data_IF_614892527679
#
_entry.id   IF_614892527679
#
_cell.length_a   1.000
_cell.length_b   1.000
_cell.length_c   1.000
_cell.angle_alpha   90.00
_cell.angle_beta   90.00
_cell.angle_gamma   90.00
#
_symmetry.space_group_name_H-M   'P 1'
#
loop_
_entity.id
_entity.type
_entity.pdbx_description
1 polymer ?
#
# COMPACT_ATOMS: atom_id res chain seq x y z
N UNK A 1 10.83 16.06 -2.86
CA UNK A 1 10.63 14.37 -1.75
C UNK A 1 9.58 14.67 -2.55
N UNK A 2 9.56 12.74 -2.66
CA UNK A 2 8.52 11.50 -3.07
C UNK A 2 7.32 11.37 -1.79
N UNK A 3 6.13 11.17 -1.58
CA UNK A 3 5.09 10.56 -1.04
C UNK A 3 6.05 9.46 -0.36
N UNK A 4 6.52 8.75 0.82
CA UNK A 4 6.69 7.85 1.35
C UNK A 4 5.75 6.95 1.23
N UNK A 5 5.94 5.74 0.91
CA UNK A 5 5.06 4.61 1.12
C UNK A 5 5.71 3.47 1.95
N UNK A 6 4.73 2.58 2.68
CA UNK A 6 4.82 1.67 3.88
C UNK A 6 3.91 0.48 3.27
N UNK A 7 3.97 -0.59 3.07
CA UNK A 7 3.67 -2.06 2.83
C UNK A 7 3.36 -2.61 3.94
N UNK A 8 2.83 -3.73 3.81
CA UNK A 8 3.30 -5.06 5.03
C UNK A 8 4.16 -5.69 4.59
N UNK A 9 4.50 -5.69 3.57
CA UNK A 9 5.78 -7.01 2.87
C UNK A 9 6.94 -6.53 1.90
N UNK A 10 7.64 -7.11 2.25
CA UNK A 10 9.01 -6.46 0.85
C UNK A 10 8.52 -6.64 -0.50
N UNK A 11 7.39 -7.69 -0.51
CA UNK A 11 7.21 -8.59 -1.69
C UNK A 11 5.74 -7.38 -2.50
N UNK A 12 5.18 -6.67 -2.08
CA UNK A 12 3.93 -5.59 -1.98
C UNK A 12 5.30 -4.49 -2.99
N UNK A 13 5.93 -4.06 -2.46
CA UNK A 13 7.09 -3.10 -2.68
C UNK A 13 7.22 -3.54 -4.22
N UNK A 14 7.83 -4.71 -4.76
CA UNK A 14 8.13 -5.56 -5.63
C UNK A 14 6.40 -5.26 -6.60
N UNK A 15 5.41 -5.70 -6.56
CA UNK A 15 4.08 -5.81 -6.69
C UNK A 15 3.93 -4.44 -7.45
N UNK A 16 3.78 -3.09 -6.41
CA UNK A 16 2.89 -2.05 -6.24
C UNK A 16 4.29 -1.30 -7.48
N UNK A 17 5.16 -1.32 -7.77
CA UNK A 17 6.44 -0.46 -8.26
C UNK A 17 6.46 -1.05 -9.60
N UNK A 18 6.00 -2.30 -9.61
CA UNK A 18 5.42 -2.82 -11.68
C UNK A 18 4.32 -2.92 -12.05
N UNK A 19 3.27 -2.42 -11.19
CA UNK A 19 2.18 -1.98 -11.55
C UNK A 19 2.35 -0.43 -11.53
N UNK A 20 2.85 -0.04 -11.08
CA UNK A 20 2.80 2.12 -11.64
C UNK A 20 3.95 1.63 -13.14
N UNK A 21 5.01 1.05 -13.25
CA UNK A 21 5.52 1.05 -14.65
C UNK A 21 5.07 1.45 -15.38
N UNK A 22 4.10 -0.11 -15.38
CA UNK A 22 3.37 -0.56 -16.47
C UNK A 22 1.65 -0.10 -16.52
N UNK A 23 1.87 0.82 -15.49
CA UNK A 23 0.38 1.52 -16.14
C UNK A 23 0.91 3.19 -16.05
N UNK A 24 1.61 3.71 -15.98
CA UNK A 24 2.54 4.83 -15.27
C UNK A 24 1.82 6.09 -16.32
N UNK A 25 1.71 5.53 -17.60
CA UNK A 25 0.50 6.66 -18.28
C UNK A 25 -0.78 7.05 -17.95
N UNK A 26 -1.20 6.10 -17.19
CA UNK A 26 -2.62 6.23 -16.17
C UNK A 26 -2.27 7.19 -15.00
N UNK A 27 -1.35 6.85 -14.20
CA UNK A 27 -0.81 7.46 -12.78
C UNK A 27 0.23 8.31 -13.06
N UNK A 28 0.21 9.69 -13.16
CA UNK A 28 0.99 10.77 -13.00
C UNK A 28 1.65 11.46 -12.14
N UNK A 29 0.96 11.12 -10.46
CA UNK A 29 1.35 11.72 -9.37
C UNK A 29 2.24 10.28 -8.53
N UNK A 30 2.29 9.40 -9.33
CA UNK A 30 2.71 7.99 -8.92
C UNK A 30 4.31 8.02 -9.89
N UNK A 31 4.01 8.14 -11.04
CA UNK A 31 4.74 8.10 -11.79
C UNK A 31 5.29 9.37 -13.13
N UNK A 32 6.54 9.71 -13.22
CA UNK A 32 6.84 9.56 -14.55
C UNK A 32 6.70 9.06 -15.28
N UNK A 33 6.10 8.50 -16.81
CA UNK A 33 6.14 8.09 -17.47
C UNK A 33 6.91 8.33 -18.37
N UNK A 34 7.70 6.86 -19.56
CA UNK A 34 8.97 6.77 -20.09
C UNK A 34 8.43 7.45 -21.28
N UNK A 35 9.12 8.72 -21.63
CA UNK A 35 9.09 9.11 -23.32
C UNK A 35 10.63 8.80 -24.02
N UNK A 36 10.99 9.61 -25.10
CA UNK A 36 11.37 9.66 -26.07
C UNK A 36 12.97 11.11 -25.17
N UNK A 37 11.97 11.74 -24.37
CA UNK A 37 12.97 12.94 -23.93
C UNK A 37 13.29 12.71 -22.30
N UNK A 38 12.58 11.79 -21.72
CA UNK A 38 13.05 11.53 -20.50
C UNK A 38 12.82 10.24 -19.92
N UNK A 39 13.53 9.36 -19.18
CA UNK A 39 13.22 8.22 -18.42
C UNK A 39 12.18 8.01 -17.55
N UNK A 40 12.02 7.23 -17.39
CA UNK A 40 10.58 6.46 -16.11
C UNK A 40 11.26 7.29 -15.06
N UNK A 41 9.92 7.65 -13.86
CA UNK A 41 10.91 8.34 -12.80
C UNK A 41 9.87 7.94 -11.97
N UNK A 42 10.13 7.05 -10.84
CA UNK A 42 8.83 6.71 -9.31
C UNK A 42 9.10 7.63 -8.20
N UNK A 43 7.42 8.40 -8.67
CA UNK A 43 7.38 9.69 -7.46
C UNK A 43 7.40 9.31 -6.72
N UNK A 44 6.80 8.17 -5.81
CA UNK A 44 6.66 7.80 -4.58
C UNK A 44 7.88 7.04 -4.18
N UNK A 45 8.52 7.04 -3.06
CA UNK A 45 8.96 6.13 -2.27
C UNK A 45 8.77 4.92 -1.19
N UNK A 46 9.07 3.51 -1.88
CA UNK A 46 8.46 2.89 -0.91
C UNK A 46 9.79 2.42 0.26
N UNK A 47 9.31 2.36 1.51
CA UNK A 47 10.16 1.85 2.63
C UNK A 47 10.58 0.98 1.84
N UNK A 48 12.46 0.71 2.42
CA UNK A 48 12.60 -0.75 2.26
C UNK A 48 13.00 -1.09 3.47
N UNK A 49 12.70 -2.60 3.54
CA UNK A 49 12.62 -3.37 4.65
C UNK A 49 14.34 -4.25 5.07
N UNK A 50 15.17 -2.98 4.99
CA UNK A 50 16.30 -3.49 6.00
C UNK A 50 16.45 -4.23 7.51
N UNK A 51 17.04 -4.72 8.05
CA UNK A 51 17.48 -5.10 9.66
C UNK A 51 17.25 -3.91 10.43
N UNK A 52 17.53 -2.84 9.93
CA UNK A 52 17.63 -1.46 11.01
C UNK A 52 16.40 -0.75 10.97
N UNK A 53 15.61 -0.72 9.81
CA UNK A 53 14.24 0.00 9.61
C UNK A 53 12.83 -1.17 10.07
N UNK A 54 13.34 -2.27 9.84
CA UNK A 54 12.51 -3.47 11.02
C UNK A 54 12.62 -3.30 12.44
N UNK A 55 13.87 -3.45 12.60
CA UNK A 55 13.88 -2.66 14.41
C UNK A 55 13.60 -1.16 14.58
N UNK A 56 13.74 -0.38 14.13
CA UNK A 56 14.01 0.98 14.24
C UNK A 56 12.08 1.32 14.06
N UNK A 57 11.59 0.89 13.44
CA UNK A 57 9.93 1.34 13.19
C UNK A 57 9.47 0.06 13.63
N UNK A 58 9.76 -0.94 14.20
CA UNK A 58 8.62 -2.35 14.76
C UNK A 58 8.47 -3.23 13.38
N UNK A 59 9.08 -2.94 12.42
CA UNK A 59 8.33 -3.65 11.31
C UNK A 59 8.48 -5.38 11.21
N UNK A 60 8.12 -5.72 12.39
CA UNK A 60 8.17 -6.92 12.84
C UNK A 60 7.36 -8.15 12.68
N UNK A 61 7.02 -8.31 11.24
CA UNK A 61 5.48 -9.50 10.91
C UNK A 61 4.31 -9.02 10.86
N UNK A 62 4.39 -8.11 9.55
CA UNK A 62 2.54 -8.16 9.51
C UNK A 62 2.34 -7.31 9.86
N UNK A 63 0.05 -7.36 9.48
CA UNK A 63 -0.16 -6.18 9.64
C UNK A 63 -0.23 -5.56 11.56
N UNK A 64 -0.34 -6.25 12.48
CA UNK A 64 -0.04 -6.10 13.98
C UNK A 64 1.08 -4.19 14.04
N UNK A 65 1.85 -4.68 12.84
CA UNK A 65 2.79 -3.34 12.83
C UNK A 65 2.15 -2.45 12.43
N UNK A 66 1.72 -2.48 11.53
CA UNK A 66 0.80 -1.01 10.90
C UNK A 66 0.58 -0.44 11.90
N UNK A 67 -0.25 -1.34 12.79
CA UNK A 67 -1.22 -0.99 13.59
C UNK A 67 -0.33 -0.06 15.03
N UNK A 68 0.63 -0.68 15.41
CA UNK A 68 1.74 -0.20 16.41
C UNK A 68 2.69 0.94 16.08
N UNK A 69 2.79 1.42 14.35
CA UNK A 69 2.88 2.81 13.75
C UNK A 69 1.87 3.46 13.75
N UNK A 70 0.81 3.39 13.38
CA UNK A 70 -0.07 4.20 13.50
C UNK A 70 -0.92 4.72 14.73
N UNK A 71 -0.49 3.99 16.02
CA UNK A 71 -1.06 4.34 17.23
C UNK A 71 0.71 5.44 17.83
N UNK A 72 1.40 5.05 17.43
CA UNK A 72 2.77 5.58 17.59
C UNK A 72 3.15 6.99 17.14
N UNK A 73 2.23 7.23 15.71
CA UNK A 73 2.77 8.35 14.72
C UNK A 73 2.15 9.60 15.55
N UNK A 74 1.28 10.13 15.89
CA UNK A 74 0.56 10.87 16.74
C UNK A 74 2.00 11.75 17.42
N UNK A 75 2.38 11.02 18.48
CA UNK A 75 3.48 11.19 19.92
C UNK A 75 5.45 11.29 19.26
N UNK A 76 5.22 10.57 18.09
CA UNK A 76 6.41 10.50 17.45
C UNK A 76 6.61 12.02 16.59
N UNK A 77 5.50 12.19 15.84
CA UNK A 77 5.27 13.21 15.12
C UNK A 77 5.34 14.48 16.22
N UNK A 78 5.00 14.43 16.92
CA UNK A 78 5.26 15.61 18.05
C UNK A 78 6.51 15.87 18.87
N UNK A 79 7.27 15.06 18.97
CA UNK A 79 8.45 14.81 19.47
C UNK A 79 10.03 14.68 18.73
N UNK A 80 10.02 14.45 17.27
CA UNK A 80 11.14 14.79 16.53
C UNK A 80 10.60 16.42 15.86
N UNK A 81 11.30 17.39 15.83
CA UNK A 81 11.27 18.26 14.97
C UNK A 81 11.68 18.65 13.99
N UNK A 82 11.01 18.57 12.60
CA UNK A 82 11.05 18.38 11.72
C UNK A 82 10.06 19.72 10.97
N UNK A 83 11.01 20.29 9.62
CA UNK A 83 9.97 21.03 8.96
C UNK A 83 8.82 20.33 8.83
N UNK A 84 7.87 21.05 8.56
CA UNK A 84 6.57 20.73 7.68
C UNK A 84 6.21 19.68 6.65
N UNK A 85 5.72 18.77 6.99
CA UNK A 85 5.69 17.55 5.32
C UNK A 85 4.84 18.31 4.34
N UNK A 86 5.76 18.44 3.41
CA UNK A 86 5.08 18.42 1.98
C UNK A 86 4.17 17.09 1.37
N UNK A 87 4.51 16.47 2.19
CA UNK A 87 3.99 15.05 1.09
C UNK A 87 3.46 14.22 2.43
N UNK A 88 2.20 13.32 1.69
CA UNK A 88 1.58 12.23 2.65
C UNK A 88 2.82 10.96 2.96
N UNK A 89 2.63 10.58 4.43
CA UNK A 89 2.81 9.25 4.75
C UNK A 89 1.59 8.23 4.26
N UNK A 90 1.93 7.05 3.49
CA UNK A 90 0.51 6.64 2.93
C UNK A 90 1.26 5.10 3.51
N UNK A 91 0.40 4.49 4.03
CA UNK A 91 0.43 2.79 4.15
C UNK A 91 -0.46 2.15 3.57
N UNK A 92 -0.11 1.37 2.84
CA UNK A 92 -0.96 0.34 1.55
C UNK A 92 -0.78 -0.97 2.39
N UNK A 93 -2.15 -1.45 3.06
CA UNK A 93 -2.44 -2.39 3.96
C UNK A 93 -3.52 -3.79 2.75
N UNK A 94 -3.48 -4.70 3.08
CA UNK A 94 -4.12 -5.98 2.82
C UNK A 94 -5.56 -5.53 3.01
N UNK A 95 -6.79 -6.34 2.46
CA UNK A 95 -8.17 -5.92 3.10
C UNK A 95 -9.07 -7.17 3.34
N UNK A 96 -7.92 -7.82 4.60
CA UNK A 96 -8.90 -9.20 4.73
C UNK A 96 -8.49 -9.01 6.26
N UNK A 97 -8.45 -9.94 7.27
CA UNK A 97 -8.45 -10.78 8.45
C UNK A 97 -6.91 -9.94 9.04
N UNK A 98 -5.97 -9.83 8.84
CA UNK A 98 -4.37 -9.67 9.18
C UNK A 98 -4.90 -8.11 9.08
N UNK A 99 -5.37 -7.23 8.81
CA UNK A 99 -6.02 -5.95 9.32
C UNK A 99 -7.06 -5.73 10.02
N UNK A 100 -7.18 -6.23 10.24
CA UNK A 100 -8.95 -6.34 11.77
C UNK A 100 -8.09 -5.86 12.91
N UNK A 101 -7.44 -6.23 13.50
CA UNK A 101 -7.25 -4.74 14.56
C UNK A 101 -6.54 -3.63 14.30
N UNK A 102 -6.33 -3.03 13.31
CA UNK A 102 -5.71 -1.96 12.56
C UNK A 102 -6.79 -1.36 12.46
N UNK A 103 -8.04 -2.13 11.71
CA UNK A 103 -9.32 -1.36 11.10
C UNK A 103 -10.19 -0.93 12.67
N UNK A 104 -10.10 -1.94 13.51
CA UNK A 104 -10.80 -1.56 14.97
C UNK A 104 -9.93 -0.86 15.46
N UNK A 105 -8.85 -0.66 15.58
CA UNK A 105 -8.00 1.24 16.10
C UNK A 105 -8.66 2.12 15.89
N UNK A 106 -8.89 2.23 14.03
CA UNK A 106 -9.38 2.90 13.44
C UNK A 106 -10.78 3.44 14.02
N UNK A 107 -11.44 2.31 13.52
CA UNK A 107 -13.29 2.56 14.30
C UNK A 107 -13.30 3.01 15.81
N UNK A 108 -12.36 2.82 16.30
CA UNK A 108 -12.11 3.57 18.14
C UNK A 108 -11.44 5.25 18.05
N UNK A 109 -10.38 4.91 17.31
CA UNK A 109 -9.94 6.44 17.24
C UNK A 109 -10.69 7.28 16.07
N UNK A 110 -11.82 7.03 15.61
CA UNK A 110 -12.11 8.41 14.65
C UNK A 110 -10.93 9.04 13.91
N UNK A 111 -10.66 8.31 12.50
CA UNK A 111 -10.09 8.74 11.60
C UNK A 111 -10.35 10.16 11.06
N UNK A 112 -9.56 11.30 10.02
CA UNK A 112 -10.56 12.17 10.03
C UNK A 112 -11.09 12.23 8.55
N UNK A 113 -11.02 11.62 7.88
CA UNK A 113 -11.39 10.78 6.69
C UNK A 113 -11.76 9.17 7.11
N UNK A 114 -12.55 8.35 6.10
CA UNK A 114 -13.96 8.85 6.39
C UNK A 114 -14.56 9.32 7.72
N UNK A 115 -15.62 9.83 7.15
CA UNK A 115 -16.56 10.34 8.56
C UNK A 115 -17.23 8.54 8.96
N UNK A 116 -16.91 8.00 10.27
CA UNK A 116 -17.31 7.28 11.08
C UNK A 116 -18.67 7.41 11.44
N UNK A 117 -19.81 5.78 11.65
CA UNK A 117 -20.78 6.00 11.54
C UNK A 117 -20.69 5.62 13.57
N UNK A 118 -22.04 5.39 14.00
CA UNK A 118 -22.07 5.42 15.35
C UNK A 118 -21.63 3.81 15.37
N UNK A 119 -22.45 2.55 14.82
CA UNK A 119 -22.19 1.47 14.53
C UNK A 119 -20.66 1.21 13.93
N UNK A 120 -20.45 -0.24 15.34
CA UNK A 120 -18.89 -0.46 14.84
C UNK A 120 -19.12 -1.22 13.72
N UNK A 121 -20.09 -2.05 13.17
CA UNK A 121 -20.26 -2.92 11.62
C UNK A 121 -20.14 -1.86 10.44
N UNK A 122 -21.15 -1.08 10.44
CA UNK A 122 -21.18 -0.07 9.73
C UNK A 122 -20.03 1.12 9.40
N UNK A 123 -19.58 0.71 10.23
CA UNK A 123 -17.93 2.05 10.42
C UNK A 123 -16.94 0.86 9.91
N UNK A 124 -16.79 -0.56 9.91
CA UNK A 124 -15.69 -1.28 9.37
C UNK A 124 -15.86 -1.21 8.08
N UNK A 125 -17.03 -1.60 7.03
CA UNK A 125 -17.52 -1.31 6.24
C UNK A 125 -17.24 -0.17 5.40
N UNK A 126 -17.08 0.93 5.82
CA UNK A 126 -16.82 2.57 5.66
C UNK A 126 -15.66 2.40 5.15
N UNK A 127 -14.60 1.77 6.50
CA UNK A 127 -13.08 1.85 6.38
C UNK A 127 -12.77 1.06 5.10
N UNK A 128 -13.35 -0.18 4.72
CA UNK A 128 -12.89 -1.16 3.66
C UNK A 128 -12.99 -0.62 2.69
N UNK A 129 -14.13 -0.02 2.68
CA UNK A 129 -14.68 0.38 0.83
C UNK A 129 -14.46 2.15 0.71
N UNK A 130 -13.84 2.72 1.64
CA UNK A 130 -13.32 3.70 1.46
C UNK A 130 -11.79 3.91 0.24
N UNK A 131 -11.98 5.27 -0.08
CA UNK A 131 -10.51 5.34 -1.51
C UNK A 131 -9.75 5.16 -0.18
N UNK A 132 -9.44 5.74 0.74
CA UNK A 132 -8.19 6.47 1.81
C UNK A 132 -8.99 6.45 3.30
N UNK A 133 -8.21 6.14 4.21
CA UNK A 133 -8.36 6.78 5.40
C UNK A 133 -7.05 7.68 5.67
N UNK A 134 -7.62 9.24 6.30
CA UNK A 134 -6.47 10.33 6.60
C UNK A 134 -6.47 9.97 7.62
N UNK A 135 -5.49 9.33 8.75
CA UNK A 135 -6.18 9.11 10.27
C UNK A 135 -5.69 10.32 10.73
N UNK A 136 -4.85 10.78 10.77
CA UNK A 136 -4.16 12.36 11.00
C UNK A 136 -2.65 13.18 10.78
N UNK A 137 -2.71 14.28 10.95
CA UNK A 137 -1.61 14.92 9.98
C UNK A 137 -1.37 14.63 8.44
N UNK A 138 -0.41 14.05 8.50
CA UNK A 138 0.36 13.78 6.70
C UNK A 138 0.44 12.52 6.84
N UNK A 139 -0.35 11.18 7.79
CA UNK A 139 -1.35 10.15 7.59
C UNK A 139 -2.15 9.75 6.89
N UNK A 140 -1.87 8.63 5.98
CA UNK A 140 -3.23 7.98 4.97
C UNK A 140 -3.07 6.27 4.82
N UNK A 141 -3.63 5.74 5.49
CA UNK A 141 -4.38 4.09 4.67
C UNK A 141 -4.30 3.64 3.72
N UNK A 142 -4.61 3.00 2.73
CA UNK A 142 -5.06 2.96 1.82
C UNK A 142 -5.33 1.09 1.58
N UNK A 143 -6.46 0.75 1.68
CA UNK A 143 -6.72 -0.70 1.57
C UNK A 143 -6.36 -1.48 0.24
N UNK A 144 -6.39 -2.46 0.21
CA UNK A 144 -6.54 -3.34 -1.23
C UNK A 144 -8.00 -3.09 -1.38
N UNK A 145 -8.31 -3.43 -2.63
CA UNK A 145 -10.02 -3.29 -3.27
C UNK A 145 -10.35 -4.39 -3.09
N UNK A 146 -11.84 -4.10 -2.73
CA UNK A 146 -12.72 -5.45 -2.13
C UNK A 146 -13.08 -5.91 -3.56
N UNK A 147 -12.94 -7.16 -3.50
CA UNK A 147 -13.36 -7.96 -4.95
C UNK A 147 -14.75 -8.81 -4.70
N UNK A 148 -15.69 -8.10 -5.44
CA UNK A 148 -16.90 -8.69 -5.61
C UNK A 148 -17.28 -8.29 -4.27
N UNK A 149 -17.23 -7.04 -3.42
CA UNK A 149 -17.80 -6.83 -1.96
C UNK A 149 -17.30 -7.78 -1.11
N UNK A 150 -15.81 -8.81 -1.49
CA UNK A 150 -15.02 -9.57 -0.56
C UNK A 150 -13.59 -8.82 0.14
N UNK A 151 -12.86 -9.02 0.91
CA UNK A 151 -11.95 -8.87 1.58
C UNK A 151 -10.77 -9.55 0.64
N UNK A 152 -10.06 -8.74 0.60
CA UNK A 152 -8.53 -8.99 -0.72
C UNK A 152 -7.17 -8.96 -0.20
N UNK A 153 -6.12 -9.69 -0.52
CA UNK A 153 -4.97 -8.99 -0.19
C UNK A 153 -4.20 -8.91 -1.47
N UNK A 154 -2.84 -8.25 -1.30
CA UNK A 154 -1.98 -7.88 -2.60
C UNK A 154 -2.16 -9.10 -3.52
N UNK A 155 -1.93 -10.31 -3.72
CA UNK A 155 -1.68 -11.34 -4.74
C UNK A 155 -3.08 -11.47 -5.58
N UNK A 156 -4.77 -11.31 -4.81
CA UNK A 156 -5.51 -11.37 -5.77
C UNK A 156 -5.77 -10.02 -7.06
N UNK A 157 -4.99 -9.46 -6.66
CA UNK A 157 -4.85 -8.13 -8.07
C UNK A 157 -4.40 -8.42 -8.72
N UNK A 158 -3.64 -9.58 -8.86
CA UNK A 158 -2.73 -10.73 -10.09
C UNK A 158 -4.17 -11.35 -11.07
N UNK A 159 -3.85 -11.44 -12.74
CA UNK A 159 -4.72 -12.25 -13.30
C UNK A 159 -4.73 -13.60 -13.05
N UNK A 160 -5.64 -14.60 -13.00
CA UNK A 160 -5.16 -16.11 -12.46
C UNK A 160 -4.33 -16.33 -13.90
N UNK A 161 -4.21 -15.80 -15.05
CA UNK A 161 -3.01 -16.45 -15.87
C UNK A 161 -1.62 -16.48 -15.34
N UNK A 162 -1.57 -14.95 -14.51
CA UNK A 162 -0.34 -14.79 -13.88
C UNK A 162 0.49 -15.66 -12.72
N UNK A 163 -1.09 -16.02 -11.85
CA UNK A 163 -0.96 -16.69 -10.64
C UNK A 163 -0.60 -17.67 -10.67
N UNK A 164 -1.16 -18.69 -12.29
CA UNK A 164 -0.75 -19.66 -12.65
C UNK A 164 1.02 -19.98 -12.97
N UNK A 165 1.40 -18.56 -13.57
CA UNK A 165 3.12 -19.54 -13.72
C UNK A 165 3.76 -20.02 -13.27
N UNK A 166 4.13 -21.15 -13.55
CA UNK A 166 5.12 -22.05 -12.87
C UNK A 166 6.50 -21.70 -13.46
N UNK A 167 6.96 -22.00 -12.06
CA UNK A 167 8.63 -21.43 -11.95
C UNK A 167 9.47 -22.66 -11.65
N UNK A 168 10.06 -23.49 -12.27
CA UNK A 168 11.34 -24.58 -12.08
C UNK A 168 10.11 -26.01 -11.91
N UNK A 169 8.95 -25.76 -12.53
CA UNK A 169 8.14 -27.02 -12.25
C UNK A 169 6.92 -26.52 -10.90
N UNK A 170 6.93 -26.11 -10.56
CA UNK A 170 6.79 -25.06 -9.26
C UNK A 170 5.26 -24.10 -9.66
N UNK A 171 4.08 -24.21 -8.63
CA UNK A 171 2.95 -23.91 -8.58
C UNK A 171 3.38 -22.47 -7.33
N UNK A 172 2.55 -21.35 -7.89
CA UNK A 172 2.28 -20.25 -6.63
C UNK A 172 1.43 -21.08 -5.39
N UNK A 173 1.93 -20.45 -4.48
CA UNK A 173 1.09 -20.17 -3.21
C UNK A 173 1.36 -19.44 -2.52
N UNK A 174 0.30 -18.29 -2.18
CA UNK A 174 0.14 -17.15 -1.54
C UNK A 174 0.50 -16.92 -0.08
N UNK A 175 -0.30 -17.92 0.63
CA UNK A 175 0.00 -18.54 1.67
C UNK A 175 1.20 -19.60 2.51
N UNK A 176 2.01 -19.47 1.34
CA UNK A 176 3.62 -20.44 1.82
C UNK A 176 4.50 -18.64 2.32
N UNK A 177 5.47 -18.52 3.05
CA UNK A 177 6.32 -17.81 3.50
C UNK A 177 7.22 -18.40 2.57
N UNK A 178 7.79 -19.83 2.14
CA UNK A 178 8.75 -20.68 2.24
C UNK A 178 8.88 -21.65 0.74
N UNK A 179 9.62 -21.78 -0.54
CA UNK A 179 9.45 -22.81 -1.01
C UNK A 179 9.84 -24.22 -1.39
N UNK A 180 8.34 -25.00 -1.39
CA UNK A 180 8.79 -26.27 -1.57
C UNK A 180 9.06 -26.93 -2.56
N UNK A 181 9.05 -28.17 -2.23
CA UNK A 181 9.08 -29.17 -3.72
C UNK A 181 8.34 -28.91 -4.68
N UNK A 182 6.77 -28.61 -4.28
CA UNK A 182 5.85 -28.58 -5.59
C UNK A 182 5.36 -27.16 -5.77
N UNK A 183 5.53 -25.97 -4.71
CA UNK A 183 5.08 -24.88 -4.42
C UNK A 183 6.16 -23.66 -4.43
N UNK A 184 6.13 -22.84 -5.00
CA UNK A 184 6.80 -21.61 -4.43
C UNK A 184 6.02 -19.95 -3.60
N UNK A 185 6.68 -19.85 -2.44
CA UNK A 185 6.23 -18.74 -2.07
C UNK A 185 6.34 -17.48 -3.20
N UNK A 186 5.57 -15.95 -1.83
CA UNK A 186 6.00 -14.54 -2.43
C UNK A 186 6.43 -14.40 -2.99
N UNK A 187 8.25 -14.22 -2.22
CA UNK A 187 9.33 -13.76 -2.74
C UNK A 187 9.58 -14.29 -4.19
N UNK A 188 9.40 -15.96 -4.34
CA UNK A 188 9.32 -16.16 -5.79
C UNK A 188 9.08 -15.49 -6.75
N UNK A 189 7.35 -15.71 -6.54
CA UNK A 189 6.59 -15.20 -7.05
C UNK A 189 6.66 -13.43 -7.60
N UNK A 190 7.08 -12.37 -6.81
CA UNK A 190 7.95 -11.18 -7.14
C UNK A 190 9.17 -11.44 -8.24
N UNK A 191 9.89 -11.70 -7.66
CA UNK A 191 11.02 -11.96 -8.29
C UNK A 191 10.98 -12.48 -9.82
N UNK A 192 10.65 -13.50 -9.69
CA UNK A 192 10.89 -14.60 -10.47
C UNK A 192 9.82 -14.47 -11.46
N UNK A 193 8.26 -14.11 -11.21
CA UNK A 193 7.19 -13.96 -12.05
C UNK A 193 7.31 -12.37 -12.24
N UNK A 194 6.54 -11.20 -11.00
CA UNK A 194 6.55 -9.63 -11.12
C UNK A 194 7.33 -9.16 -11.81
N UNK A 195 9.18 -9.17 -11.38
CA UNK A 195 10.17 -8.20 -11.59
C UNK A 195 10.56 -9.05 -12.90
N UNK A 196 10.79 -10.11 -13.17
CA UNK A 196 11.32 -10.24 -14.60
C UNK A 196 10.02 -10.55 -15.58
N UNK A 197 8.60 -10.29 -15.68
CA UNK A 197 7.97 -10.32 -16.46
C UNK A 197 6.87 -9.33 -16.49
N UNK A 198 7.56 -7.91 -15.67
CA UNK A 198 6.29 -6.92 -15.30
C UNK A 198 6.37 -6.12 -16.65
N UNK A 199 6.70 -6.42 -17.86
CA UNK A 199 6.74 -5.38 -18.99
C UNK A 199 5.29 -6.39 -20.50
N UNK A 200 5.50 -7.76 -19.31
CA UNK A 200 4.57 -8.76 -20.67
C UNK A 200 3.34 -9.18 -19.79
N UNK A 201 3.36 -9.15 -18.38
CA UNK A 201 1.64 -9.48 -17.32
C UNK A 201 0.73 -8.44 -17.28
N UNK A 202 -0.40 -8.17 -17.08
CA UNK A 202 -1.49 -7.41 -17.28
C UNK A 202 -1.49 -7.26 -15.62
N UNK A 203 -1.05 -5.78 -15.44
CA UNK A 203 -1.65 -4.84 -13.71
C UNK A 203 -3.24 -4.62 -13.53
N UNK A 204 -4.29 -4.75 -14.43
CA UNK A 204 -5.01 -3.81 -14.56
C UNK A 204 -5.79 -4.22 -12.92
N UNK A 205 -5.97 -5.03 -12.29
CA UNK A 205 -6.64 -5.55 -11.03
C UNK A 205 -5.87 -4.22 -9.82
N UNK A 206 -4.48 -3.80 -10.51
CA UNK A 206 -3.90 -3.00 -9.80
C UNK A 206 -3.89 -1.07 -9.77
N UNK A 207 -5.00 -1.56 -10.65
CA UNK A 207 -5.43 0.33 -10.98
C UNK A 207 -6.72 0.59 -10.02
N UNK A 208 -7.43 0.35 -9.48
CA UNK A 208 -8.02 0.57 -8.14
C UNK A 208 -7.04 1.05 -6.98
N UNK A 209 -6.38 0.24 -6.39
CA UNK A 209 -5.50 0.23 -5.51
C UNK A 209 -4.75 1.66 -6.01
N UNK A 210 -3.87 1.62 -7.11
CA UNK A 210 -3.28 2.67 -7.44
C UNK A 210 -4.17 4.27 -7.60
N UNK A 211 -5.22 4.15 -8.30
CA UNK A 211 -6.52 5.11 -8.00
C UNK A 211 -6.46 5.52 -6.46
N UNK A 212 -6.76 4.91 -5.72
CA UNK A 212 -6.43 5.31 -4.31
C UNK A 212 -5.12 5.80 -3.16
N UNK A 213 -4.59 5.83 -4.24
CA UNK A 213 -3.04 6.17 -3.83
C UNK A 213 -3.02 7.82 -4.05
N UNK A 214 -3.39 7.85 -5.54
CA UNK A 214 -3.28 9.50 -5.61
C UNK A 214 -4.60 10.03 -5.63
N UNK A 215 -5.44 9.59 -4.68
CA UNK A 215 -6.58 10.23 -4.30
C UNK A 215 -6.18 10.73 -2.53
N UNK A 216 -5.74 10.12 -1.89
CA UNK A 216 -4.74 10.36 -0.88
C UNK A 216 -3.82 11.31 -0.77
N UNK A 217 -2.60 11.53 -2.21
CA UNK A 217 -2.05 12.56 -2.49
C UNK A 217 -2.57 13.76 -2.78
N UNK A 218 -3.83 13.62 -3.66
CA UNK A 218 -4.86 15.08 -3.90
C UNK A 218 -5.27 15.93 -2.71
N UNK A 219 -6.04 14.57 -1.99
CA UNK A 219 -6.33 15.02 -0.19
C UNK A 219 -5.54 16.16 0.63
N UNK A 220 -3.80 15.76 0.29
CA UNK A 220 -3.69 16.09 1.53
C UNK A 220 -3.02 17.61 0.35
N UNK A 221 -2.56 17.25 -0.68
CA UNK A 221 -2.07 18.69 -1.42
C UNK A 221 -3.63 19.71 -1.38
N UNK A 222 -4.26 19.30 -1.49
CA UNK A 222 -5.73 20.39 -0.92
C UNK A 222 -5.28 20.83 0.52
N UNK A 223 -5.15 19.92 1.60
CA UNK A 223 -5.35 20.46 2.68
C UNK A 223 -4.29 21.27 2.68
N UNK A 224 -2.88 20.91 2.13
CA UNK A 224 -1.68 22.00 2.27
C UNK A 224 -2.22 23.25 2.08
N UNK A 225 -3.12 23.34 0.55
CA UNK A 225 -3.20 24.34 -0.15
C UNK A 225 -4.09 25.73 0.76
N UNK A 226 -5.32 24.75 1.38
CA UNK A 226 -6.22 25.32 2.51
C UNK A 226 -5.38 26.12 4.00
N UNK A 227 -4.55 25.43 3.97
CA UNK A 227 -3.52 26.32 5.37
C UNK A 227 -2.62 27.41 4.76
N UNK A 228 -2.10 27.28 3.96
CA UNK A 228 -1.34 28.53 3.13
C UNK A 228 -1.86 29.87 3.23
N UNK A 229 -3.43 29.73 2.94
CA UNK A 229 -4.33 31.03 2.46
C UNK A 229 -4.94 31.43 3.71
N UNK A 230 -4.72 30.75 5.40
CA UNK A 230 -5.53 31.08 6.46
C UNK A 230 -3.82 31.38 7.04
#
# INVERSE_FOLDING_TARGET
>A
MFAPSLCEGKTDNIYIKAAILRLSEKFDLLSNAKTDEKEYELLVNFLEYSKRTRYLLDLYGGASYLKRFVERYRSDYSYYRAPAATQPVIIVADNDSGSTELISYLVNNKPLYPELKKDKVESNKIIKDSSFVHVEKNLYIVFTPLIDGRDSFMENLFSHETLNIEVDGRKFSPQQEADTKNSYGKNTFATKVVSAKKHSIPFSGFEPLLTRMEEAIIHYRTQIEKNKVK
#
